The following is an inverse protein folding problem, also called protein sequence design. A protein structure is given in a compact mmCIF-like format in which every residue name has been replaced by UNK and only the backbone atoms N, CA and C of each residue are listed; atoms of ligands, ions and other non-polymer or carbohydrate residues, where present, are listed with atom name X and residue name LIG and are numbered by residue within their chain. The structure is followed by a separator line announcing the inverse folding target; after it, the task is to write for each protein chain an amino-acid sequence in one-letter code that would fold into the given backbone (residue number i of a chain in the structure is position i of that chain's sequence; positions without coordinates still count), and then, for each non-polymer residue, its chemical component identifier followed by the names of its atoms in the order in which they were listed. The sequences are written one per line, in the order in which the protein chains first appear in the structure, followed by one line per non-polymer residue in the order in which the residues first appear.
data_IF_310507652669
#
_entry.id   IF_310507652669
#
_cell.length_a   1.000
_cell.length_b   1.000
_cell.length_c   1.000
_cell.angle_alpha   90.00
_cell.angle_beta   90.00
_cell.angle_gamma   90.00
#
_symmetry.space_group_name_H-M   'P 1'
#
loop_
_entity.id
_entity.type
_entity.pdbx_description
1 polymer ?
#
# COMPACT_ATOMS: atom_id res chain seq x y z
N UNK A 1 -3.57 -5.55 -5.92
CA UNK A 1 -3.34 -3.46 -6.11
C UNK A 1 -1.65 -3.25 -5.71
N UNK A 2 -0.88 -2.40 -6.47
CA UNK A 2 0.42 -1.94 -5.96
C UNK A 2 0.63 -0.64 -5.70
N UNK A 3 1.16 -0.51 -4.35
CA UNK A 3 1.35 0.16 -3.54
C UNK A 3 2.86 0.42 -3.33
N UNK A 4 2.91 1.86 -3.29
CA UNK A 4 4.64 2.47 -3.29
C UNK A 4 4.75 3.15 -1.91
N UNK A 5 6.14 2.66 -1.44
CA UNK A 5 6.50 3.30 -0.13
C UNK A 5 7.18 3.86 0.19
N UNK A 6 7.64 5.52 0.03
CA UNK A 6 8.93 5.74 0.28
C UNK A 6 9.33 6.16 1.76
N UNK A 7 10.56 5.82 2.34
CA UNK A 7 10.74 5.82 3.49
C UNK A 7 11.67 6.86 3.62
N UNK A 8 11.41 7.75 4.59
CA UNK A 8 12.63 8.82 4.98
C UNK A 8 14.27 8.21 5.20
N UNK A 9 15.03 8.85 4.40
CA UNK A 9 16.87 8.18 4.86
C UNK A 9 17.02 6.89 4.04
N UNK A 10 16.01 6.44 3.65
CA UNK A 10 16.36 5.33 2.21
C UNK A 10 16.20 5.32 1.05
N UNK A 11 17.45 5.22 0.51
CA UNK A 11 17.87 5.39 -1.18
C UNK A 11 16.40 4.47 -2.55
N UNK A 12 15.23 2.94 -1.84
CA UNK A 12 14.98 2.73 -2.66
C UNK A 12 13.71 2.67 -1.84
N UNK A 13 12.26 2.80 -2.51
CA UNK A 13 10.81 2.82 -2.16
C UNK A 13 10.78 1.21 -2.13
N UNK A 14 9.47 0.60 -1.20
CA UNK A 14 9.34 -0.69 -0.84
C UNK A 14 7.96 -0.43 -1.61
N UNK A 15 8.26 -1.47 -2.73
CA UNK A 15 7.08 -1.89 -3.62
C UNK A 15 6.51 -3.05 -2.83
N UNK A 16 5.20 -3.07 -2.61
CA UNK A 16 3.60 -3.78 -1.64
C UNK A 16 2.67 -4.13 -2.80
N UNK A 17 2.40 -5.36 -3.23
CA UNK A 17 1.58 -5.75 -3.92
C UNK A 17 0.37 -6.67 -3.39
N UNK A 18 -0.84 -5.69 -2.95
CA UNK A 18 -1.67 -6.50 -1.87
C UNK A 18 -2.89 -6.43 -2.38
N UNK A 19 -3.76 -7.73 -2.01
CA UNK A 19 -5.16 -7.71 -2.68
C UNK A 19 -6.46 -6.79 -1.57
N UNK A 20 -5.76 -6.39 -0.39
CA UNK A 20 -6.61 -5.76 -0.12
C UNK A 20 -7.46 -4.45 -1.33
N UNK A 21 -8.75 -3.45 -0.39
CA UNK A 21 -9.20 -2.25 -1.31
C UNK A 21 -8.20 -1.43 -1.04
N UNK A 22 -8.27 -0.06 -2.05
CA UNK A 22 -7.31 0.96 -1.58
C UNK A 22 -8.09 1.51 -0.87
N UNK A 23 -9.34 1.53 0.01
CA UNK A 23 -9.92 2.08 1.08
C UNK A 23 -9.44 1.90 2.30
N UNK A 24 -9.09 0.50 2.43
CA UNK A 24 -8.42 -0.53 3.40
C UNK A 24 -7.38 -0.02 3.93
N UNK A 25 -6.50 0.01 2.58
CA UNK A 25 -5.20 0.24 2.86
C UNK A 25 -4.72 1.37 3.43
N UNK A 26 -5.15 2.77 2.81
CA UNK A 26 -5.72 4.15 3.18
C UNK A 26 -5.97 4.16 4.36
N UNK A 27 -7.03 4.07 5.08
CA UNK A 27 -7.04 3.55 6.38
C UNK A 27 -6.16 3.14 7.55
N UNK A 28 -5.48 2.02 7.04
CA UNK A 28 -4.40 1.40 7.67
C UNK A 28 -3.14 2.11 8.02
N UNK A 29 -2.89 2.88 6.93
CA UNK A 29 -1.96 3.82 7.19
C UNK A 29 -1.99 5.15 7.28
N UNK A 30 -3.05 5.63 7.60
CA UNK A 30 -3.79 7.18 8.01
C UNK A 30 -3.84 6.75 9.63
N UNK A 31 -4.29 5.43 10.06
CA UNK A 31 -4.70 5.68 11.64
C UNK A 31 -3.24 4.99 11.96
N UNK A 32 -2.42 4.65 11.33
CA UNK A 32 -0.94 4.20 11.99
C UNK A 32 -0.17 5.44 12.45
N UNK A 33 -0.61 6.41 11.29
CA UNK A 33 -0.04 7.69 11.46
C UNK A 33 -0.65 8.85 12.82
N UNK A 34 -1.70 8.35 12.30
CA UNK A 34 -2.39 9.26 13.39
C UNK A 34 -2.14 8.88 15.44
N UNK A 35 -2.00 7.57 15.16
CA UNK A 35 -1.57 7.05 16.64
C UNK A 35 0.04 6.80 16.76
N UNK A 36 1.18 7.05 15.67
CA UNK A 36 2.26 7.30 16.11
C UNK A 36 2.56 5.53 16.46
N UNK A 37 2.13 5.00 15.19
CA UNK A 37 2.06 3.26 15.42
C UNK A 37 2.90 2.68 13.74
N UNK A 38 3.76 1.52 13.95
CA UNK A 38 3.95 0.73 13.31
C UNK A 38 2.78 0.83 11.96
N UNK A 39 2.99 1.07 11.04
CA UNK A 39 2.35 0.65 9.57
C UNK A 39 2.35 -0.91 9.35
N UNK A 40 1.72 -1.88 9.18
CA UNK A 40 1.83 -2.86 8.98
C UNK A 40 1.10 -3.22 7.98
N UNK A 41 1.17 -3.92 6.59
CA UNK A 41 0.95 -4.59 5.48
C UNK A 41 1.67 -5.73 5.27
N UNK A 42 0.51 -6.35 4.66
CA UNK A 42 0.88 -8.10 4.58
C UNK A 42 0.58 -7.92 3.03
N UNK A 43 1.41 -8.75 1.89
CA UNK A 43 1.43 -8.38 0.67
C UNK A 43 1.00 -9.56 0.11
N UNK A 44 0.51 -9.63 -1.55
CA UNK A 44 0.06 -11.15 -1.87
C UNK A 44 0.87 -12.42 -1.53
N UNK A 45 2.24 -12.30 -1.35
CA UNK A 45 3.01 -13.14 -1.12
C UNK A 45 3.20 -13.59 0.37
N UNK A 46 2.56 -13.13 1.31
CA UNK A 46 2.70 -13.50 2.80
C UNK A 46 3.37 -12.45 3.29
N UNK A 47 4.58 -11.93 2.23
CA UNK A 47 5.53 -10.65 3.44
C UNK A 47 4.51 -9.87 3.94
N UNK A 48 5.20 -9.84 5.45
CA UNK A 48 5.17 -8.59 6.49
C UNK A 48 6.28 -7.52 6.20
N UNK A 49 5.21 -6.28 6.05
CA UNK A 49 6.15 -5.28 5.84
C UNK A 49 5.66 -4.55 7.18
N UNK A 50 6.81 -4.04 7.96
CA UNK A 50 7.02 -3.03 9.08
C UNK A 50 7.81 -1.86 8.58
N UNK A 51 6.62 -0.90 9.23
CA UNK A 51 7.35 0.83 8.81
C UNK A 51 6.69 1.74 9.92
N UNK A 52 8.14 1.76 10.22
CA UNK A 52 7.42 2.99 11.40
C UNK A 52 6.96 4.31 10.76
N UNK A 53 5.27 4.81 11.62
CA UNK A 53 4.82 6.02 10.82
C UNK A 53 5.72 6.93 10.53
N UNK A 54 6.84 6.88 11.82
CA UNK A 54 7.62 8.46 11.41
C UNK A 54 8.59 8.32 10.40
N UNK A 55 9.10 7.18 10.13
CA UNK A 55 10.03 6.90 9.10
C UNK A 55 9.07 7.04 7.44
N UNK A 56 7.90 7.06 7.72
CA UNK A 56 7.01 7.11 6.13
C UNK A 56 7.73 8.36 5.55
N UNK A 57 7.85 8.67 4.12
CA UNK A 57 7.86 9.65 3.70
C UNK A 57 6.96 9.67 2.41
N UNK A 58 6.37 9.18 2.19
CA UNK A 58 5.14 9.07 1.28
C UNK A 58 4.73 8.13 1.14
N UNK A 59 3.79 7.88 0.59
CA UNK A 59 2.47 6.48 -0.09
C UNK A 59 1.67 6.70 -1.09
N UNK A 60 2.49 6.38 -1.96
CA UNK A 60 1.15 6.06 -3.14
C UNK A 60 0.52 4.50 -3.75
N UNK A 61 -0.92 4.87 -3.10
CA UNK A 61 -1.79 4.16 -3.52
C UNK A 61 -2.32 3.75 -4.74
N UNK A 62 -1.93 2.61 -5.37
CA UNK A 62 -2.35 2.46 -7.02
C UNK A 62 -4.14 2.45 -7.01
N UNK A 63 -4.07 2.40 -7.79
CA UNK A 63 -5.89 2.14 -8.43
C UNK A 63 -5.74 0.82 -8.48
N UNK A 64 -7.09 0.38 -7.91
CA UNK A 64 -7.65 -0.92 -8.16
C UNK A 64 -7.69 -1.07 -9.59
N UNK A 65 -6.78 -2.14 -10.26
CA UNK A 65 -7.08 -2.36 -11.53
C UNK A 65 -8.14 -3.44 -11.70
N UNK A 66 -9.50 -2.60 -12.02
CA UNK A 66 -10.67 -3.13 -12.61
C UNK A 66 -10.03 -3.57 -13.97
N UNK A 67 -9.36 -4.56 -14.46
CA UNK A 67 -9.67 -4.98 -15.62
C UNK A 67 -10.84 -5.64 -15.88
N UNK A 68 -12.16 -4.13 -16.59
CA UNK A 68 -13.25 -4.58 -17.13
C UNK A 68 -12.55 -5.02 -18.52
N UNK A 69 -12.91 -6.38 -18.53
CA UNK A 69 -12.29 -7.02 -19.97
C UNK A 69 -13.89 -6.98 -20.58
N UNK A 70 -13.98 -5.40 -21.17
CA UNK A 70 -15.39 -5.79 -22.10
C UNK A 70 -15.10 -6.06 -23.22
N UNK A 71 -15.66 -7.47 -23.09
CA UNK A 71 -15.88 -8.08 -24.28
C UNK A 71 -17.41 -7.87 -24.68
N UNK A 72 -17.40 -6.25 -25.35
CA UNK A 72 -18.59 -6.19 -26.18
C UNK A 72 -18.65 -6.36 -27.69
N UNK A 73 -19.94 -7.12 -27.56
CA UNK A 73 -20.20 -7.76 -29.02
C UNK A 73 -19.37 -8.84 -29.88
N UNK A 74 -20.53 -9.95 -29.70
CA UNK A 74 -20.66 -10.37 -30.99
C UNK A 74 -21.94 -11.51 -30.62
#
# INVERSE_FOLDING_TARGET
MEIELGIQNVARPVNVSSDQSREDVSKVITEALEADKTIDLTDDKGRRILIPAKALGYAIVGSETRHAVGFGAL
#
